data_IF_136941619386
#
_entry.id   IF_136941619386
#
_cell.length_a   1.000
_cell.length_b   1.000
_cell.length_c   1.000
_cell.angle_alpha   90.00
_cell.angle_beta   90.00
_cell.angle_gamma   90.00
#
_symmetry.space_group_name_H-M   'P 1'
#
loop_
_entity.id
_entity.type
_entity.pdbx_description
1 polymer ?
#
# COMPACT_ATOMS: atom_id res chain seq x y z
N UNK A 1 25.92 17.41 -5.54
CA UNK A 1 25.05 17.02 -4.76
C UNK A 1 24.22 15.80 -5.14
N UNK A 2 24.61 14.86 -4.71
CA UNK A 2 24.69 13.28 -4.90
C UNK A 2 23.82 12.56 -5.07
N UNK A 3 22.46 12.78 -6.00
CA UNK A 3 21.50 11.70 -6.03
C UNK A 3 21.66 10.49 -5.03
N UNK A 4 20.82 10.17 -4.40
CA UNK A 4 20.83 8.60 -3.63
C UNK A 4 19.34 8.39 -4.12
N UNK A 5 19.95 7.50 -4.99
CA UNK A 5 19.50 5.95 -6.03
C UNK A 5 18.76 5.23 -4.36
N UNK A 6 17.43 5.03 -4.86
CA UNK A 6 16.79 4.07 -3.71
C UNK A 6 17.31 2.86 -4.23
N UNK A 7 17.56 1.59 -3.28
CA UNK A 7 17.78 0.31 -3.24
C UNK A 7 16.51 -0.54 -3.87
N UNK A 8 16.54 -1.21 -5.28
CA UNK A 8 15.81 -1.86 -5.66
C UNK A 8 16.59 -3.91 -5.92
N UNK A 9 15.24 -4.57 -6.10
CA UNK A 9 15.54 -6.02 -5.74
C UNK A 9 15.30 -6.46 -4.45
N UNK A 10 16.05 -7.98 -4.06
CA UNK A 10 16.04 -8.45 -2.89
C UNK A 10 16.41 -7.36 -1.96
N UNK A 11 15.69 -6.85 -0.41
CA UNK A 11 16.02 -6.53 0.46
C UNK A 11 17.12 -6.44 1.53
N UNK A 12 17.70 -7.83 0.85
CA UNK A 12 18.94 -7.96 1.59
C UNK A 12 19.94 -7.93 0.65
N UNK A 13 20.29 -8.65 -0.24
CA UNK A 13 21.21 -9.04 -1.28
C UNK A 13 21.20 -8.10 -2.82
N UNK A 14 20.26 -7.05 -3.01
CA UNK A 14 20.18 -6.62 -3.97
C UNK A 14 19.57 -7.42 -5.72
N UNK A 15 19.93 -8.74 -5.09
CA UNK A 15 19.71 -9.11 -6.67
C UNK A 15 17.96 -8.94 -7.36
N UNK A 16 17.66 -8.82 -8.63
CA UNK A 16 16.51 -8.16 -9.08
C UNK A 16 15.67 -9.47 -9.70
N UNK A 17 16.26 -10.43 -10.01
CA UNK A 17 15.83 -11.60 -10.67
C UNK A 17 15.53 -12.66 -9.75
N UNK A 18 13.85 -13.39 -10.19
CA UNK A 18 13.65 -14.81 -9.57
C UNK A 18 13.14 -14.19 -7.75
N UNK A 19 12.47 -12.89 -7.95
CA UNK A 19 11.65 -12.42 -6.79
C UNK A 19 10.63 -12.36 -6.24
N UNK A 20 10.48 -12.76 -4.69
CA UNK A 20 8.89 -12.84 -4.75
C UNK A 20 8.80 -11.91 -3.26
N UNK A 21 7.68 -11.63 -3.27
CA UNK A 21 6.92 -10.28 -3.05
C UNK A 21 6.69 -10.91 -1.17
N UNK A 22 7.50 -10.30 -0.06
CA UNK A 22 7.05 -10.55 1.19
C UNK A 22 4.94 -10.63 0.93
N UNK A 23 4.85 -11.62 1.37
CA UNK A 23 3.26 -12.65 1.49
C UNK A 23 2.43 -11.39 2.47
N UNK A 24 2.80 -10.96 3.52
CA UNK A 24 1.68 -9.94 4.37
C UNK A 24 2.17 -8.46 3.71
N UNK A 25 2.93 -7.85 3.42
CA UNK A 25 2.89 -6.59 3.24
C UNK A 25 2.44 -6.48 1.29
N UNK A 26 3.09 -7.06 0.48
CA UNK A 26 2.98 -7.27 -0.63
C UNK A 26 4.36 -5.71 -1.33
N UNK A 27 5.31 -5.27 -0.32
CA UNK A 27 6.16 -4.19 -0.77
C UNK A 27 7.49 -4.55 -0.93
N UNK A 28 7.68 -5.04 0.35
CA UNK A 28 9.40 -5.22 -0.16
C UNK A 28 9.84 -6.89 -0.92
N UNK A 29 10.44 -6.83 -1.33
CA UNK A 29 10.84 -8.16 -1.90
C UNK A 29 11.84 -9.24 -1.70
N UNK A 30 12.41 -10.65 -1.93
CA UNK A 30 13.82 -11.30 -1.83
C UNK A 30 13.63 -12.51 -2.86
N UNK A 31 14.77 -12.51 -3.05
CA UNK A 31 15.22 -13.85 -3.95
C UNK A 31 14.58 -15.14 -3.38
N UNK A 32 14.10 -15.51 -2.25
CA UNK A 32 13.83 -16.42 -1.46
C UNK A 32 13.68 -16.55 0.03
N UNK A 33 12.90 -17.62 0.98
CA UNK A 33 12.28 -17.40 1.97
C UNK A 33 13.70 -17.36 3.25
N UNK A 34 14.70 -17.67 3.15
CA UNK A 34 16.29 -17.35 3.42
C UNK A 34 16.21 -15.53 4.19
N UNK A 35 16.03 -14.96 3.29
CA UNK A 35 16.50 -13.77 3.12
C UNK A 35 14.89 -13.01 3.98
N UNK A 36 13.90 -13.43 3.15
CA UNK A 36 12.77 -13.09 4.10
C UNK A 36 12.77 -13.17 5.63
N UNK A 37 13.19 -14.22 6.55
CA UNK A 37 13.43 -14.66 7.27
C UNK A 37 14.45 -13.97 8.27
N UNK A 38 15.69 -13.79 7.55
CA UNK A 38 16.85 -12.70 7.87
C UNK A 38 16.26 -11.32 8.51
N UNK A 39 15.47 -10.75 7.59
CA UNK A 39 14.84 -9.59 7.08
C UNK A 39 14.08 -9.25 8.13
N UNK A 40 12.81 -10.53 8.79
CA UNK A 40 12.10 -10.26 9.37
C UNK A 40 12.17 -9.52 10.69
N UNK A 41 12.95 -9.49 11.41
CA UNK A 41 13.28 -8.60 12.49
C UNK A 41 13.46 -6.85 12.16
N UNK A 42 13.89 -6.52 10.95
CA UNK A 42 13.91 -5.29 10.80
C UNK A 42 12.32 -4.84 10.22
N UNK A 43 12.31 -5.62 9.13
CA UNK A 43 10.85 -5.54 8.76
C UNK A 43 9.43 -5.49 8.92
N UNK A 44 8.89 -6.33 10.43
CA UNK A 44 8.24 -6.81 11.11
C UNK A 44 7.11 -5.70 11.66
N UNK A 45 7.73 -4.75 11.55
CA UNK A 45 6.63 -3.38 12.01
C UNK A 45 6.15 -2.88 11.07
N UNK A 46 7.25 -2.68 10.31
CA UNK A 46 6.62 -1.79 8.57
C UNK A 46 5.54 -2.75 8.20
N UNK A 47 6.02 -4.18 7.58
CA UNK A 47 4.82 -5.63 7.36
C UNK A 47 3.78 -5.30 7.81
N UNK A 48 3.36 -5.41 8.82
CA UNK A 48 2.63 -4.91 9.72
C UNK A 48 1.55 -4.33 9.96
N UNK A 49 2.32 -2.49 10.04
CA UNK A 49 1.45 -1.85 9.24
C UNK A 49 0.54 -1.50 8.07
N UNK A 50 1.78 -1.98 7.11
CA UNK A 50 1.14 -1.90 5.54
C UNK A 50 0.36 -3.38 5.56
N UNK A 51 0.12 -4.12 5.95
CA UNK A 51 -0.94 -5.00 5.68
C UNK A 51 -1.91 -4.62 6.95
N UNK A 52 -1.87 -4.13 7.42
CA UNK A 52 -3.75 -3.79 8.38
C UNK A 52 -3.68 -2.52 7.58
N UNK A 53 -3.38 -1.84 7.16
CA UNK A 53 -3.85 -0.36 6.46
C UNK A 53 -4.09 -0.94 5.30
N UNK A 54 -3.89 -1.94 4.62
CA UNK A 54 -4.29 -2.45 3.44
C UNK A 54 -5.70 -3.32 3.47
N UNK A 55 -5.58 -4.00 4.61
CA UNK A 55 -6.85 -4.62 4.53
C UNK A 55 -7.93 -4.06 4.99
N UNK A 56 -7.96 -2.67 6.03
CA UNK A 56 -8.84 -1.55 6.21
C UNK A 56 -9.24 -0.97 4.80
N UNK A 57 -8.49 -0.67 4.29
CA UNK A 57 -8.18 0.01 2.95
C UNK A 57 -9.14 -0.46 2.02
N UNK A 58 -9.02 -2.22 1.74
CA UNK A 58 -10.26 -2.96 1.13
C UNK A 58 -11.49 -2.95 1.84
N UNK A 59 -11.18 -2.87 3.21
CA UNK A 59 -12.54 -3.03 3.44
C UNK A 59 -13.76 -1.76 3.52
N UNK A 60 -13.14 -0.78 3.26
CA UNK A 60 -13.63 0.81 3.02
C UNK A 60 -14.08 0.92 1.66
N UNK A 61 -13.01 -0.24 0.73
CA UNK A 61 -13.57 0.65 -0.56
C UNK A 61 -15.05 -0.40 -1.10
N UNK A 62 -15.13 -1.64 -0.42
CA UNK A 62 -16.03 -2.85 -0.61
C UNK A 62 -17.06 -2.12 -0.02
N UNK A 63 -17.22 -1.37 1.00
CA UNK A 63 -18.43 -0.91 1.91
C UNK A 63 -18.90 0.18 0.66
N UNK A 64 -17.80 1.18 0.06
CA UNK A 64 -18.02 2.24 -1.27
C UNK A 64 -18.87 1.74 -2.03
N UNK A 65 -17.98 0.56 -2.71
CA UNK A 65 -18.45 0.02 -3.83
C UNK A 65 -19.87 -0.85 -4.10
N UNK A 66 -20.28 -1.21 -2.80
CA UNK A 66 -21.49 -1.68 -2.58
C UNK A 66 -22.92 -0.69 -2.32
N UNK A 67 -22.58 0.80 -1.98
CA UNK A 67 -22.89 1.62 -1.73
C UNK A 67 -24.26 1.90 -2.96
N UNK A 68 -25.60 1.43 -2.62
CA UNK A 68 -26.76 2.11 -3.29
C UNK A 68 -26.33 3.11 -4.08
N UNK A 69 -26.15 4.03 -3.08
CA UNK A 69 -26.49 5.70 -3.50
C UNK A 69 -27.58 5.98 -2.33
N UNK A 70 -27.77 7.43 -1.81
CA UNK A 70 -28.26 7.24 -0.70
C UNK A 70 -28.09 9.28 -1.04
N UNK A 71 -28.90 10.21 0.06
CA UNK A 71 -28.68 11.84 -0.18
C UNK A 71 -27.58 11.82 0.41
N UNK A 72 -26.41 11.48 0.63
CA UNK A 72 -25.14 11.19 1.43
C UNK A 72 -24.10 11.56 0.74
N UNK A 73 -24.26 10.33 -0.11
CA UNK A 73 -23.12 9.46 -1.22
C UNK A 73 -23.49 8.99 -2.61
N UNK A 74 -23.76 9.62 -3.82
CA UNK A 74 -23.45 8.96 -5.24
C UNK A 74 -23.25 7.82 -4.96
N UNK A 75 -24.55 7.07 -5.88
CA UNK A 75 -24.19 5.71 -6.19
C UNK A 75 -23.09 5.46 -7.40
N UNK A 76 -22.07 4.28 -7.31
CA UNK A 76 -20.49 4.38 -7.83
C UNK A 76 -19.89 5.97 -7.70
N UNK A 77 -19.62 6.14 -6.18
CA UNK A 77 -18.93 7.32 -5.86
C UNK A 77 -17.39 7.36 -6.69
N UNK A 78 -17.14 5.93 -6.98
CA UNK A 78 -15.48 5.98 -7.55
C UNK A 78 -15.64 6.30 -9.33
N UNK A 79 -16.33 6.56 -9.67
CA UNK A 79 -16.88 7.28 -11.18
C UNK A 79 -17.42 8.48 -10.93
N UNK A 80 -18.21 8.83 -10.16
CA UNK A 80 -19.26 9.84 -10.02
C UNK A 80 -18.60 11.25 -9.11
N UNK A 81 -17.76 10.52 -8.42
CA UNK A 81 -17.10 11.56 -7.35
C UNK A 81 -15.31 12.00 -7.70
N UNK A 82 -14.60 12.03 -9.36
CA UNK A 82 -13.30 11.81 -9.32
C UNK A 82 -13.50 13.30 -8.82
N UNK A 83 -12.35 13.57 -8.07
CA UNK A 83 -11.47 15.16 -7.85
C UNK A 83 -12.50 15.79 -6.28
N UNK A 84 -13.69 14.89 -6.41
CA UNK A 84 -14.51 15.68 -5.20
C UNK A 84 -14.39 14.30 -3.84
N UNK A 85 -13.69 13.04 -4.37
CA UNK A 85 -13.63 12.10 -3.62
C UNK A 85 -13.76 12.58 -1.96
N UNK A 86 -12.33 13.42 -1.72
CA UNK A 86 -12.69 13.60 0.27
C UNK A 86 -13.99 14.51 0.47
N UNK A 87 -14.60 15.31 -0.31
CA UNK A 87 -15.28 16.39 -0.32
C UNK A 87 -16.35 15.04 0.33
N UNK A 88 -16.73 14.11 -0.08
CA UNK A 88 -18.05 13.42 0.35
C UNK A 88 -17.57 12.51 1.65
N UNK A 89 -18.66 13.06 2.82
CA UNK A 89 -18.51 12.54 4.10
C UNK A 89 -18.22 10.43 4.12
N UNK A 90 -19.11 9.84 3.52
CA UNK A 90 -19.25 8.50 3.53
C UNK A 90 -17.76 7.63 3.07
N UNK A 91 -17.04 8.92 1.83
CA UNK A 91 -15.97 7.90 1.64
C UNK A 91 -14.24 8.47 1.92
N UNK A 92 -15.02 9.04 3.31
CA UNK A 92 -13.43 9.99 4.15
C UNK A 92 -12.92 8.96 4.03
N UNK A 93 -13.12 7.26 5.42
CA UNK A 93 -12.70 6.68 6.24
C UNK A 93 -11.80 5.76 4.81
N UNK A 94 -12.38 5.29 3.91
CA UNK A 94 -11.70 4.53 2.78
C UNK A 94 -10.15 5.70 2.22
N UNK A 95 -10.75 6.92 2.25
CA UNK A 95 -9.19 8.16 1.56
C UNK A 95 -8.40 8.23 2.84
N UNK A 96 -8.49 7.80 4.30
CA UNK A 96 -7.77 8.11 4.97
C UNK A 96 -7.39 6.54 5.16
N UNK A 97 -7.82 5.71 5.29
CA UNK A 97 -7.18 4.03 5.14
C UNK A 97 -6.02 4.16 3.76
N UNK A 98 -6.59 4.92 2.52
CA UNK A 98 -5.81 4.92 1.58
C UNK A 98 -4.25 5.78 1.73
N UNK A 99 -4.95 7.06 2.46
CA UNK A 99 -3.57 7.85 3.02
C UNK A 99 -2.93 7.05 3.80
N UNK A 100 -2.82 6.76 4.85
CA UNK A 100 -2.17 5.34 5.33
C UNK A 100 -1.46 4.47 4.95
N UNK A 101 -2.12 3.48 4.34
CA UNK A 101 -1.31 2.84 3.11
C UNK A 101 -0.22 3.56 2.49
N UNK A 102 -0.32 4.82 1.71
CA UNK A 102 0.20 5.09 1.07
C UNK A 102 1.97 5.80 2.16
N UNK A 103 1.09 6.20 3.37
CA UNK A 103 2.46 6.77 4.32
C UNK A 103 3.08 5.51 5.03
N UNK A 104 2.33 4.44 5.64
CA UNK A 104 3.18 3.29 5.76
C UNK A 104 4.24 2.33 4.54
N UNK A 105 3.63 2.39 3.15
CA UNK A 105 4.78 2.09 2.39
C UNK A 105 5.86 3.26 2.35
N UNK A 106 5.69 4.50 2.06
CA UNK A 106 6.96 5.83 1.93
C UNK A 106 8.03 5.73 3.16
N UNK A 107 7.70 4.56 4.94
CA UNK A 107 8.43 4.45 5.06
C UNK A 107 9.54 3.20 4.75
N UNK A 108 9.09 2.20 3.41
CA UNK A 108 10.18 1.58 2.88
C UNK A 108 10.99 1.96 2.06
N UNK A 109 12.11 2.78 2.61
CA UNK A 109 13.25 3.10 1.58
C UNK A 109 14.08 2.19 0.40
N UNK A 110 13.05 2.11 -0.87
CA UNK A 110 13.12 0.79 -1.86
C UNK A 110 12.52 0.99 -3.14
N UNK A 111 12.80 1.50 -4.59
CA UNK A 111 11.85 1.76 -5.60
C UNK A 111 10.48 0.37 -5.88
N UNK A 112 10.54 -0.49 -4.95
CA UNK A 112 9.41 -1.32 -5.31
C UNK A 112 7.88 -0.46 -4.57
N UNK A 113 8.52 0.16 -3.03
CA UNK A 113 7.36 0.44 -2.21
C UNK A 113 7.13 2.00 -3.30
N UNK A 114 8.06 2.52 -3.63
CA UNK A 114 7.37 3.72 -4.69
C UNK A 114 6.79 3.40 -5.97
N UNK A 115 7.13 2.77 -6.40
CA UNK A 115 6.29 1.77 -7.44
C UNK A 115 4.80 1.47 -6.48
N UNK A 116 4.74 0.70 -5.71
CA UNK A 116 4.06 0.13 -4.93
C UNK A 116 2.21 1.32 -4.65
N UNK A 117 2.91 2.37 -4.02
CA UNK A 117 2.70 3.44 -3.74
C UNK A 117 1.44 4.44 -5.00
N UNK A 118 2.72 4.54 -6.01
CA UNK A 118 1.59 4.85 -7.60
C UNK A 118 0.79 3.91 -8.22
N UNK A 119 0.61 2.47 -7.30
CA UNK A 119 -0.77 1.60 -7.73
C UNK A 119 -1.85 2.55 -6.64
N UNK A 120 -1.54 3.13 -6.08
CA UNK A 120 -3.00 3.85 -4.72
C UNK A 120 -2.69 5.09 -5.10
#
# INVERSE_FOLDING_TARGET
MGTKELPSGCEVCGKKDGLLQCSGCKVVSYCGRDHEVADRPSHKSACSAIRRARVKMEHEEQIIRNHPGDWAMPADAFTNSVGHFWGILGTRDYMRARFALVDYMGQVDNVQSVQAQLDH
#
